data_IF_617471884298
#
_entry.id   IF_617471884298
#
_cell.length_a   1.000
_cell.length_b   1.000
_cell.length_c   1.000
_cell.angle_alpha   90.00
_cell.angle_beta   90.00
_cell.angle_gamma   90.00
#
_symmetry.space_group_name_H-M   'P 1'
#
loop_
_entity.id
_entity.type
_entity.pdbx_description
1 polymer ?
#
# COMPACT_ATOMS: atom_id res chain seq x y z
N UNK A 1 -62.77 -13.91 -32.30
CA UNK A 1 -63.05 -15.50 -32.11
C UNK A 1 -62.00 -16.09 -31.23
N UNK A 2 -62.21 -17.63 -31.08
CA UNK A 2 -61.33 -18.51 -30.13
C UNK A 2 -59.83 -18.63 -30.99
N UNK A 3 -58.58 -19.21 -30.51
CA UNK A 3 -57.70 -19.19 -29.38
C UNK A 3 -56.71 -20.57 -29.20
N UNK A 4 -56.04 -20.14 -28.70
CA UNK A 4 -54.36 -21.29 -28.59
C UNK A 4 -53.71 -20.85 -29.41
N UNK A 5 -52.33 -21.48 -29.11
CA UNK A 5 -51.41 -21.90 -27.73
C UNK A 5 -50.41 -21.16 -27.45
N UNK A 6 -49.55 -20.70 -26.59
CA UNK A 6 -48.76 -22.12 -26.11
C UNK A 6 -47.64 -23.04 -26.85
N UNK A 7 -46.49 -22.28 -25.85
CA UNK A 7 -45.45 -22.60 -25.66
C UNK A 7 -44.51 -22.08 -24.76
N UNK A 8 -43.88 -23.00 -24.25
CA UNK A 8 -43.19 -22.86 -22.57
C UNK A 8 -41.65 -22.83 -22.72
N UNK A 9 -41.32 -21.66 -21.56
CA UNK A 9 -40.33 -21.21 -21.48
C UNK A 9 -39.72 -20.78 -19.99
N UNK A 10 -39.29 -21.64 -18.69
CA UNK A 10 -39.92 -21.89 -17.23
C UNK A 10 -38.71 -20.39 -16.75
N UNK A 11 -39.51 -19.74 -15.70
CA UNK A 11 -39.02 -19.09 -14.59
C UNK A 11 -37.35 -18.29 -14.34
N UNK A 12 -37.31 -17.62 -14.21
CA UNK A 12 -36.88 -17.07 -12.70
C UNK A 12 -36.78 -15.06 -12.08
N UNK A 13 -37.69 -14.78 -11.37
CA UNK A 13 -37.44 -13.79 -10.99
C UNK A 13 -36.08 -13.33 -10.31
N UNK A 14 -35.59 -12.33 -9.90
CA UNK A 14 -35.06 -11.64 -8.57
C UNK A 14 -34.80 -10.10 -9.20
N UNK A 15 -35.61 -9.35 -7.86
CA UNK A 15 -35.36 -8.06 -7.58
C UNK A 15 -34.30 -7.74 -6.67
N UNK A 16 -33.58 -6.81 -6.67
CA UNK A 16 -33.08 -5.85 -5.58
C UNK A 16 -32.37 -4.65 -6.15
N UNK A 17 -32.25 -3.63 -5.15
CA UNK A 17 -31.96 -1.94 -5.31
C UNK A 17 -30.47 -1.87 -5.08
N UNK A 18 -29.56 -0.80 -5.63
CA UNK A 18 -28.70 -0.66 -5.35
C UNK A 18 -27.59 -0.58 -4.15
N UNK A 19 -26.17 -1.17 -4.16
CA UNK A 19 -25.63 -1.44 -2.79
C UNK A 19 -24.74 -0.15 -2.58
N UNK A 20 -24.45 0.26 -2.33
CA UNK A 20 -23.40 1.37 -1.15
C UNK A 20 -22.70 1.02 -0.64
N UNK A 21 -21.14 0.69 -1.46
CA UNK A 21 -20.32 -0.23 -0.72
C UNK A 21 -19.10 1.05 -0.26
N UNK A 22 -19.41 1.33 1.15
CA UNK A 22 -18.25 2.10 1.85
C UNK A 22 -17.10 1.01 2.26
N UNK A 23 -16.26 1.69 1.42
CA UNK A 23 -14.93 0.76 2.65
C UNK A 23 -14.48 0.30 3.69
N UNK A 24 -14.90 -0.57 3.89
CA UNK A 24 -14.71 -1.55 5.22
C UNK A 24 -13.71 -1.46 5.32
N UNK A 25 -13.26 -0.38 6.75
CA UNK A 25 -12.09 -0.54 7.73
C UNK A 25 -11.43 -2.20 8.41
N UNK A 26 -10.38 -2.27 8.26
CA UNK A 26 -9.81 -3.82 8.29
C UNK A 26 -10.78 -4.96 9.70
N UNK A 27 -11.39 -5.52 9.28
CA UNK A 27 -11.51 -6.39 10.90
C UNK A 27 -10.56 -7.43 10.70
N UNK A 28 -9.70 -6.82 12.18
CA UNK A 28 -9.00 -8.44 12.29
C UNK A 28 -9.56 -9.40 12.91
N UNK A 29 -9.55 -10.28 12.04
CA UNK A 29 -10.24 -11.90 11.97
C UNK A 29 -9.24 -12.06 13.01
N UNK A 30 -9.59 -12.97 14.12
CA UNK A 30 -9.26 -13.40 15.44
C UNK A 30 -8.95 -14.93 15.05
N UNK A 31 -8.46 -15.58 14.43
CA UNK A 31 -7.56 -16.93 15.03
C UNK A 31 -6.56 -17.34 13.72
N UNK A 32 -5.09 -17.56 14.09
CA UNK A 32 -4.16 -18.50 13.80
C UNK A 32 -2.84 -18.25 14.22
N UNK A 33 -3.00 -19.23 14.91
CA UNK A 33 -0.77 -19.30 15.38
C UNK A 33 -0.75 -18.49 16.38
N UNK A 34 0.24 -18.74 17.68
CA UNK A 34 0.13 -17.90 18.53
C UNK A 34 1.43 -17.98 18.14
N UNK A 35 1.53 -16.42 17.63
CA UNK A 35 3.27 -16.16 16.79
C UNK A 35 3.29 -14.43 18.17
N UNK A 36 3.78 -13.77 18.18
CA UNK A 36 3.86 -12.39 19.13
C UNK A 36 3.61 -11.46 18.05
N UNK A 37 2.32 -11.23 18.32
CA UNK A 37 1.46 -10.12 17.24
C UNK A 37 2.01 -8.82 17.31
N UNK A 38 2.97 -8.46 16.89
CA UNK A 38 3.80 -7.08 16.55
C UNK A 38 3.15 -5.95 16.28
N UNK A 39 3.37 -5.42 17.32
CA UNK A 39 2.07 -4.20 17.26
C UNK A 39 2.50 -2.83 16.56
N UNK A 40 2.44 -3.21 14.97
CA UNK A 40 2.77 -2.29 13.73
C UNK A 40 2.80 -0.84 14.33
N UNK A 41 1.73 -0.69 14.80
CA UNK A 41 1.47 0.86 15.65
C UNK A 41 2.22 1.16 16.38
N UNK A 42 2.51 0.23 17.30
CA UNK A 42 3.58 0.58 17.77
C UNK A 42 5.46 0.83 17.60
N UNK A 43 5.41 0.11 16.55
CA UNK A 43 6.51 -0.07 15.93
C UNK A 43 7.16 1.05 15.12
N UNK A 44 5.92 1.55 14.26
CA UNK A 44 6.42 2.65 13.40
C UNK A 44 6.35 4.46 14.18
N UNK A 45 5.97 4.18 15.57
CA UNK A 45 5.90 5.46 16.38
C UNK A 45 7.41 4.88 17.15
N UNK A 46 7.85 3.85 17.36
CA UNK A 46 9.48 3.56 17.88
C UNK A 46 10.13 3.94 16.84
N UNK A 47 9.82 3.83 15.59
CA UNK A 47 11.18 4.47 14.63
C UNK A 47 11.12 5.64 14.63
N UNK A 48 10.19 6.31 14.81
CA UNK A 48 9.98 8.33 14.71
C UNK A 48 10.71 8.67 15.92
N UNK A 49 11.04 8.08 17.00
CA UNK A 49 11.64 8.27 17.96
C UNK A 49 12.93 7.86 18.28
N UNK A 50 13.21 6.97 17.43
CA UNK A 50 14.64 6.32 17.44
C UNK A 50 16.12 7.12 17.03
N UNK A 51 17.18 6.95 17.16
CA UNK A 51 18.46 7.52 17.28
C UNK A 51 18.82 7.86 15.77
N UNK A 52 18.73 6.40 15.27
CA UNK A 52 18.69 6.12 14.05
C UNK A 52 18.14 7.26 12.81
N UNK A 53 16.89 7.22 13.36
CA UNK A 53 15.61 8.46 12.88
C UNK A 53 16.26 9.21 12.43
N UNK A 54 16.49 9.68 13.54
CA UNK A 54 16.84 11.49 14.41
C UNK A 54 18.23 11.81 13.82
N UNK A 55 19.06 10.21 13.33
CA UNK A 55 20.38 10.53 12.64
C UNK A 55 20.44 11.16 11.42
N UNK A 56 19.35 11.10 10.64
CA UNK A 56 19.30 10.76 9.37
C UNK A 56 19.00 12.31 8.73
N UNK A 57 19.45 13.40 7.88
CA UNK A 57 19.61 14.34 7.71
C UNK A 57 18.75 14.71 6.62
N UNK A 58 18.71 13.48 5.52
CA UNK A 58 18.68 13.74 4.34
C UNK A 58 16.68 13.47 4.27
N UNK A 59 16.06 13.93 3.50
CA UNK A 59 14.41 13.16 3.56
C UNK A 59 14.70 11.85 2.82
N UNK A 60 15.49 11.84 1.70
CA UNK A 60 15.80 10.33 0.82
C UNK A 60 15.96 9.67 1.86
N UNK A 61 17.17 9.32 2.94
CA UNK A 61 17.33 8.87 3.68
C UNK A 61 16.23 8.04 4.81
N UNK A 62 15.68 8.95 4.99
CA UNK A 62 14.14 8.90 6.30
C UNK A 62 13.17 8.24 5.56
N UNK A 63 12.85 8.20 3.75
CA UNK A 63 12.02 7.91 3.14
C UNK A 63 12.52 6.15 2.81
N UNK A 64 13.93 5.87 2.38
CA UNK A 64 14.70 4.72 2.73
C UNK A 64 14.21 3.62 3.70
N UNK A 65 14.48 4.54 4.92
CA UNK A 65 14.24 3.80 6.55
C UNK A 65 12.71 3.72 6.61
N UNK A 66 11.76 3.85 6.48
CA UNK A 66 10.64 4.09 6.21
C UNK A 66 9.68 3.17 5.71
N UNK A 67 10.22 2.76 4.40
CA UNK A 67 9.76 1.54 3.50
C UNK A 67 10.58 0.62 3.97
N UNK A 68 12.00 0.27 4.36
CA UNK A 68 12.57 -0.60 5.26
C UNK A 68 11.84 -1.44 6.14
N UNK A 69 11.03 -0.11 7.39
CA UNK A 69 10.33 -0.68 8.52
C UNK A 69 9.09 -1.36 7.90
N UNK A 70 8.12 -0.44 6.81
CA UNK A 70 7.03 -1.18 6.59
C UNK A 70 6.98 -2.55 5.92
N UNK A 71 8.17 -2.35 5.33
CA UNK A 71 8.35 -3.98 4.58
C UNK A 71 8.78 -5.21 5.77
N UNK A 72 9.70 -4.45 6.78
CA UNK A 72 9.94 -5.58 8.02
C UNK A 72 8.35 -5.89 8.53
N UNK A 73 7.40 -5.11 8.82
CA UNK A 73 6.61 -5.51 9.84
C UNK A 73 5.19 -5.78 9.09
N UNK A 74 5.23 -5.75 7.73
CA UNK A 74 4.23 -6.78 6.93
C UNK A 74 4.50 -6.72 5.55
N UNK A 75 6.10 -8.16 5.23
CA UNK A 75 6.07 -7.84 3.55
C UNK A 75 5.04 -7.96 2.61
N UNK A 76 4.25 -9.11 3.26
CA UNK A 76 2.77 -9.45 2.27
C UNK A 76 1.91 -8.13 1.71
N UNK A 77 1.67 -7.48 2.99
CA UNK A 77 0.94 -6.27 2.94
C UNK A 77 1.59 -4.88 2.22
N UNK A 78 2.94 -5.31 2.08
CA UNK A 78 4.29 -3.63 1.42
C UNK A 78 4.18 -4.29 0.25
N UNK A 79 4.05 -5.78 -0.39
CA UNK A 79 3.65 -6.35 -1.81
C UNK A 79 2.80 -5.68 -2.38
N UNK A 80 1.85 -5.42 -1.47
CA UNK A 80 0.24 -5.42 -2.19
C UNK A 80 0.26 -4.01 -2.50
N UNK A 81 0.79 -3.32 -1.27
CA UNK A 81 0.84 -2.20 -1.26
C UNK A 81 1.13 -1.26 -2.31
N UNK A 82 2.22 -2.03 -2.73
CA UNK A 82 3.72 -1.33 -3.65
C UNK A 82 2.96 -1.38 -5.47
N UNK A 83 2.46 -2.71 -5.23
CA UNK A 83 1.74 -3.03 -6.42
C UNK A 83 1.05 -1.95 -7.59
N UNK A 84 0.18 -0.97 -6.36
CA UNK A 84 -0.49 -0.15 -7.07
C UNK A 84 0.52 0.87 -8.07
N UNK A 85 0.07 0.66 -9.14
CA UNK A 85 0.43 1.50 -10.38
C UNK A 85 -0.34 2.56 -10.68
N UNK A 86 0.58 3.65 -10.88
CA UNK A 86 -0.02 5.43 -11.12
C UNK A 86 0.19 5.39 -12.40
N UNK A 87 -1.05 5.86 -13.54
CA UNK A 87 -1.23 5.72 -14.83
C UNK A 87 -0.67 6.38 -15.81
N UNK A 88 0.93 6.69 -15.67
CA UNK A 88 1.93 7.13 -16.13
C UNK A 88 3.34 6.73 -15.73
N UNK A 89 3.78 6.39 -14.39
CA UNK A 89 4.85 5.75 -13.86
C UNK A 89 4.77 4.94 -12.83
N UNK A 90 5.36 3.79 -12.79
CA UNK A 90 5.86 2.39 -12.21
C UNK A 90 6.95 3.30 -10.57
N UNK A 91 6.50 3.24 -9.71
CA UNK A 91 7.30 3.75 -8.03
C UNK A 91 8.21 2.69 -7.74
N UNK A 92 7.56 1.37 -7.61
CA UNK A 92 8.06 0.36 -6.94
C UNK A 92 8.28 -1.04 -8.10
N UNK A 93 8.83 -1.90 -7.90
CA UNK A 93 9.61 -2.53 -8.84
C UNK A 93 10.41 -3.88 -7.52
N UNK A 94 10.48 -4.89 -8.63
CA UNK A 94 11.29 -5.89 -7.53
C UNK A 94 12.91 -6.13 -8.62
N UNK A 95 12.65 -5.31 -9.59
CA UNK A 95 14.16 -5.10 -10.25
C UNK A 95 14.63 -3.42 -10.77
N UNK A 96 15.97 -3.49 -11.06
CA UNK A 96 16.00 -1.96 -11.32
C UNK A 96 15.57 -1.91 -13.09
N UNK A 97 15.65 -2.86 -13.46
CA UNK A 97 15.45 -2.57 -15.30
C UNK A 97 14.28 -1.95 -15.65
N UNK A 98 12.97 -2.92 -14.27
CA UNK A 98 11.30 -2.17 -14.66
C UNK A 98 11.76 -0.89 -14.23
N UNK A 99 12.12 0.47 -13.48
CA UNK A 99 11.88 1.35 -13.13
C UNK A 99 12.85 2.15 -14.13
N UNK A 100 13.75 1.79 -14.86
CA UNK A 100 14.67 2.26 -15.57
C UNK A 100 13.94 2.37 -17.21
N UNK A 101 12.36 1.03 -17.60
CA UNK A 101 12.50 1.29 -18.90
C UNK A 101 11.24 1.68 -18.58
N UNK A 102 10.46 2.52 -17.38
CA UNK A 102 9.56 3.10 -17.35
C UNK A 102 10.06 4.92 -17.05
N UNK A 103 11.06 5.24 -17.52
CA UNK A 103 11.82 6.76 -17.13
C UNK A 103 13.08 6.65 -17.24
N UNK A 104 14.61 7.04 -18.42
CA UNK A 104 15.99 7.11 -17.72
C UNK A 104 16.08 8.16 -16.88
N UNK A 105 14.84 8.69 -16.25
CA UNK A 105 15.77 9.64 -15.73
C UNK A 105 14.99 9.28 -13.74
N UNK A 106 14.91 8.35 -13.27
CA UNK A 106 13.80 8.12 -12.47
C UNK A 106 14.89 7.18 -11.27
N UNK A 107 16.32 7.49 -11.56
CA UNK A 107 17.13 7.20 -10.60
C UNK A 107 16.94 5.95 -9.22
N UNK A 108 16.21 4.74 -9.93
CA UNK A 108 16.22 4.00 -8.96
C UNK A 108 17.02 3.62 -7.70
N UNK A 109 17.02 2.91 -6.66
CA UNK A 109 17.55 2.41 -5.43
C UNK A 109 16.77 1.19 -4.65
N UNK A 110 17.46 0.34 -4.65
CA UNK A 110 17.35 -1.09 -3.97
C UNK A 110 16.73 -0.22 -2.46
N UNK A 111 16.17 -0.65 -1.88
CA UNK A 111 15.37 -0.67 -0.78
C UNK A 111 15.48 -1.35 0.20
N UNK A 112 16.70 -1.29 1.12
CA UNK A 112 17.49 -1.89 2.47
C UNK A 112 16.82 -2.87 2.94
N UNK A 113 17.07 -4.52 3.18
CA UNK A 113 16.48 -5.48 3.75
C UNK A 113 14.99 -6.22 2.98
N UNK A 114 15.02 -5.68 1.86
CA UNK A 114 13.77 -5.74 0.97
C UNK A 114 14.41 -6.61 -0.74
N UNK A 115 13.25 -7.20 -1.06
CA UNK A 115 13.72 -7.27 -2.53
C UNK A 115 13.10 -6.59 -3.37
N UNK A 116 12.67 -5.02 -2.48
CA UNK A 116 11.89 -4.05 -3.56
C UNK A 116 12.98 -2.43 -4.05
N UNK A 117 12.78 -1.97 -5.49
CA UNK A 117 13.42 -0.86 -5.48
C UNK A 117 12.32 -0.08 -5.70
N UNK A 118 13.39 1.36 -5.48
CA UNK A 118 11.86 2.55 -5.93
C UNK A 118 13.03 3.82 -6.59
N UNK A 119 11.76 4.74 -6.90
CA UNK A 119 12.76 5.34 -7.78
C UNK A 119 12.89 6.49 -6.96
N UNK A 120 13.64 7.35 -6.72
CA UNK A 120 14.57 8.20 -6.11
C UNK A 120 14.78 9.49 -6.43
N UNK A 121 14.25 10.18 -7.72
CA UNK A 121 14.69 11.50 -8.66
C UNK A 121 13.29 11.80 -8.53
N UNK A 122 12.73 12.22 -7.20
CA UNK A 122 11.71 13.01 -7.02
C UNK A 122 11.75 14.09 -5.58
N UNK A 123 10.49 14.73 -5.60
CA UNK A 123 10.98 15.87 -4.51
C UNK A 123 10.01 15.26 -3.53
N UNK A 124 10.44 15.90 -2.25
CA UNK A 124 10.47 15.75 -1.22
C UNK A 124 8.87 15.40 -1.17
N UNK A 125 8.10 16.20 -1.38
CA UNK A 125 6.25 16.10 -1.63
C UNK A 125 6.05 14.09 -2.29
N UNK A 126 7.06 14.38 -3.66
CA UNK A 126 5.97 12.27 -3.77
C UNK A 126 6.66 11.59 -3.22
N UNK A 127 8.09 11.86 -2.69
CA UNK A 127 8.43 10.58 -1.09
C UNK A 127 7.48 10.49 -0.26
N UNK A 128 6.78 11.61 0.16
CA UNK A 128 5.85 11.32 1.15
C UNK A 128 4.26 10.68 0.81
N UNK A 129 3.83 11.47 -0.42
CA UNK A 129 2.50 10.73 -1.45
C UNK A 129 2.96 8.68 -1.74
N UNK A 130 4.23 9.04 -1.98
CA UNK A 130 4.58 7.22 -1.77
C UNK A 130 4.13 6.44 -0.67
N UNK A 131 4.82 7.20 0.39
CA UNK A 131 4.25 6.40 1.80
C UNK A 131 3.29 6.53 2.06
N UNK A 132 2.46 7.96 1.77
CA UNK A 132 1.06 7.63 2.55
C UNK A 132 0.60 6.31 1.46
N UNK A 133 0.31 6.38 0.49
CA UNK A 133 -0.14 5.57 -0.21
C UNK A 133 0.55 4.03 0.22
N UNK A 134 1.26 3.93 0.46
CA UNK A 134 1.61 2.48 1.19
C UNK A 134 1.13 2.20 2.39
N UNK A 135 1.18 3.59 3.35
CA UNK A 135 0.96 3.32 4.84
C UNK A 135 -1.02 3.24 4.61
N UNK A 136 -1.47 3.81 3.63
CA UNK A 136 -2.74 3.78 3.46
C UNK A 136 -3.49 2.05 2.93
N UNK A 137 -2.53 1.89 1.90
CA UNK A 137 -2.86 0.34 1.76
C UNK A 137 -2.71 -0.54 2.74
N UNK A 138 -1.49 -0.27 3.42
CA UNK A 138 -1.35 -1.40 4.69
C UNK A 138 -2.25 -1.16 5.82
N UNK A 139 -3.56 -0.40 5.87
CA UNK A 139 -4.27 -0.03 7.04
C UNK A 139 -3.56 0.89 8.18
N UNK A 140 -2.98 1.42 7.68
CA UNK A 140 -2.57 2.63 9.09
C UNK A 140 -3.51 3.64 8.92
N UNK A 141 -3.22 4.01 10.55
CA UNK A 141 -4.63 4.89 10.97
C UNK A 141 -4.22 6.70 10.46
N UNK A 142 -4.89 7.47 9.94
CA UNK A 142 -4.51 8.94 9.09
C UNK A 142 -3.60 10.05 10.12
N UNK A 143 -3.77 9.96 11.12
CA UNK A 143 -2.93 10.69 12.11
C UNK A 143 -1.61 10.22 12.34
N UNK A 144 -1.17 8.89 11.91
CA UNK A 144 -0.04 8.16 12.23
C UNK A 144 0.78 8.12 10.62
N UNK A 145 -0.02 7.70 9.73
CA UNK A 145 0.46 8.32 8.12
C UNK A 145 1.11 10.29 7.97
N UNK A 146 0.30 10.94 8.87
CA UNK A 146 0.47 12.35 8.81
C UNK A 146 1.81 12.74 9.09
N UNK A 147 1.85 11.84 10.22
CA UNK A 147 3.18 12.06 11.21
C UNK A 147 4.57 11.34 10.63
N UNK A 148 4.53 10.38 10.14
CA UNK A 148 5.22 9.68 9.29
C UNK A 148 5.81 10.53 7.91
N UNK A 149 4.17 10.99 7.23
CA UNK A 149 4.81 11.58 5.83
C UNK A 149 5.33 12.92 6.53
N UNK A 150 5.32 13.87 7.38
CA UNK A 150 5.74 15.20 7.78
C UNK A 150 7.53 14.99 8.26
N UNK A 151 7.32 13.54 9.23
CA UNK A 151 9.25 13.51 9.30
C UNK A 151 10.48 13.19 7.94
N UNK A 152 9.49 13.36 6.80
CA UNK A 152 10.01 12.50 6.00
C UNK A 152 10.95 14.21 5.04
#
# INVERSE_FOLDING_TARGET
>A
MRRLLNLDGQLQEAKAAPVVEKPQGIVVSKDAGKTESVDVVKEMRSLLISDEFAGLKKAIDRFMLVLSTLHKLNPEGFAQATNVKGRKRVYFADNEETLLANGNTTKPKAIPGTPFWVITNNNTSRKRQMVEQVMAHMGFQPDLIEKVTGSI
#
